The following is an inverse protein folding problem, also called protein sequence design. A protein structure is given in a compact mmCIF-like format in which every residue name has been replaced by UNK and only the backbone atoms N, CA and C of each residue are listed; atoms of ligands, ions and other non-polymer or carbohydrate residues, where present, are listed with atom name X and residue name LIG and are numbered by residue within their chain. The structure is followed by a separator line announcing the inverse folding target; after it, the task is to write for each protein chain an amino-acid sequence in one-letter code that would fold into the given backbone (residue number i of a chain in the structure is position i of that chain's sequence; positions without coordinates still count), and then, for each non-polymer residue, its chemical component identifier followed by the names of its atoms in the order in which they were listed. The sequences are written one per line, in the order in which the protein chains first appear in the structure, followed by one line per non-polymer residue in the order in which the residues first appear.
data_IF_052954054938
#
_entry.id   IF_052954054938
#
_cell.length_a   1.000
_cell.length_b   1.000
_cell.length_c   1.000
_cell.angle_alpha   90.00
_cell.angle_beta   90.00
_cell.angle_gamma   90.00
#
_symmetry.space_group_name_H-M   'P 1'
#
loop_
_entity.id
_entity.type
_entity.pdbx_description
1 polymer ?
#
# COMPACT_ATOMS: atom_id res chain seq x y z
N UNK A 1 -1.95 -30.94 -36.65
CA UNK A 1 -4.09 -31.27 -35.78
C UNK A 1 -3.91 -31.17 -34.57
N UNK A 2 -4.91 -30.34 -33.99
CA UNK A 2 -4.74 -29.81 -32.72
C UNK A 2 -5.92 -31.10 -32.32
N UNK A 3 -4.56 -32.06 -31.13
CA UNK A 3 -5.58 -32.90 -30.51
C UNK A 3 -5.37 -33.05 -28.98
N UNK A 4 -6.60 -33.23 -28.29
CA UNK A 4 -5.91 -33.12 -27.10
C UNK A 4 -5.63 -34.67 -26.65
N UNK A 5 -4.49 -34.34 -26.37
CA UNK A 5 -3.87 -35.87 -25.38
C UNK A 5 -3.88 -36.14 -24.11
N UNK A 6 -5.37 -36.19 -23.46
CA UNK A 6 -5.43 -36.11 -22.23
C UNK A 6 -7.20 -37.50 -22.27
N UNK A 7 -7.35 -38.00 -21.35
CA UNK A 7 -8.27 -38.72 -21.30
C UNK A 7 -9.55 -38.45 -20.66
N UNK A 8 -11.23 -38.52 -20.90
CA UNK A 8 -11.60 -37.74 -20.73
C UNK A 8 -11.97 -37.97 -18.91
N UNK A 9 -11.45 -38.93 -18.13
CA UNK A 9 -11.23 -39.53 -17.06
C UNK A 9 -10.37 -37.95 -16.44
N UNK A 10 -8.84 -37.66 -17.02
CA UNK A 10 -8.27 -36.54 -16.14
C UNK A 10 -8.80 -35.47 -16.56
N UNK A 11 -9.68 -34.77 -17.62
CA UNK A 11 -10.53 -33.57 -18.12
C UNK A 11 -11.15 -33.89 -17.23
N UNK A 12 -12.10 -34.54 -16.27
CA UNK A 12 -12.98 -34.80 -15.36
C UNK A 12 -12.50 -33.90 -13.92
N UNK A 13 -10.79 -34.29 -13.67
CA UNK A 13 -10.06 -34.05 -12.56
C UNK A 13 -9.44 -32.68 -12.72
N UNK A 14 -9.29 -32.13 -14.05
CA UNK A 14 -9.35 -30.62 -14.04
C UNK A 14 -10.30 -29.87 -13.99
N UNK A 15 -11.90 -30.42 -14.52
CA UNK A 15 -12.58 -29.48 -14.24
C UNK A 15 -12.58 -29.40 -12.48
N UNK A 16 -12.97 -30.39 -11.85
CA UNK A 16 -12.68 -30.28 -10.45
C UNK A 16 -11.98 -29.30 -9.89
N UNK A 17 -10.81 -29.60 -10.42
CA UNK A 17 -9.19 -28.64 -9.92
C UNK A 17 -9.70 -27.26 -9.90
N UNK A 18 -9.99 -27.02 -11.19
CA UNK A 18 -10.20 -25.25 -11.68
C UNK A 18 -11.60 -25.28 -10.51
N UNK A 19 -12.63 -26.30 -9.99
CA UNK A 19 -13.64 -25.21 -9.11
C UNK A 19 -12.79 -25.09 -7.79
N UNK A 20 -12.03 -25.94 -7.31
CA UNK A 20 -11.31 -25.80 -6.40
C UNK A 20 -10.39 -24.59 -6.53
N UNK A 21 -9.97 -24.12 -7.27
CA UNK A 21 -9.11 -23.37 -8.10
C UNK A 21 -9.64 -22.12 -7.55
N UNK A 22 -11.03 -22.31 -7.62
CA UNK A 22 -12.16 -20.57 -7.67
C UNK A 22 -11.73 -19.92 -9.29
N UNK A 23 -11.42 -20.51 -10.03
CA UNK A 23 -11.30 -19.89 -11.64
C UNK A 23 -12.10 -19.59 -12.14
N UNK A 24 -12.62 -18.66 -13.13
CA UNK A 24 -13.45 -17.97 -13.52
C UNK A 24 -14.60 -19.18 -14.13
N UNK A 25 -15.72 -18.85 -14.08
CA UNK A 25 -16.56 -19.98 -14.98
C UNK A 25 -16.66 -20.30 -16.44
N UNK A 26 -15.77 -19.13 -17.02
CA UNK A 26 -15.45 -19.30 -18.49
C UNK A 26 -14.40 -20.33 -18.82
N UNK A 27 -13.74 -21.03 -17.69
CA UNK A 27 -12.92 -21.88 -17.79
C UNK A 27 -13.64 -22.77 -17.61
N UNK A 28 -14.39 -23.15 -16.75
CA UNK A 28 -15.31 -24.57 -16.62
C UNK A 28 -16.01 -24.81 -17.99
N UNK A 29 -16.47 -23.90 -18.64
CA UNK A 29 -17.04 -24.04 -19.84
C UNK A 29 -16.57 -24.34 -20.79
N UNK A 30 -15.04 -23.87 -21.26
CA UNK A 30 -14.12 -24.15 -22.31
C UNK A 30 -13.67 -25.85 -22.30
N UNK A 31 -13.70 -26.56 -20.48
CA UNK A 31 -13.23 -27.59 -20.15
C UNK A 31 -14.71 -28.39 -20.43
N UNK A 32 -15.72 -27.62 -20.35
CA UNK A 32 -16.81 -28.73 -20.63
C UNK A 32 -16.74 -29.16 -22.29
N UNK A 33 -15.98 -28.05 -23.46
CA UNK A 33 -16.65 -27.98 -24.65
C UNK A 33 -15.20 -29.58 -24.86
N UNK A 34 -14.22 -28.98 -24.30
CA UNK A 34 -13.16 -30.35 -24.25
C UNK A 34 -13.67 -32.07 -24.06
N UNK A 35 -14.57 -31.73 -23.29
CA UNK A 35 -15.21 -32.76 -22.68
C UNK A 35 -16.11 -33.31 -23.53
N UNK A 36 -17.15 -32.87 -24.17
CA UNK A 36 -17.78 -32.89 -25.25
C UNK A 36 -17.21 -33.86 -26.55
N UNK A 37 -16.45 -32.68 -26.60
CA UNK A 37 -15.32 -33.21 -27.70
C UNK A 37 -14.74 -34.51 -27.58
N UNK A 38 -13.96 -34.65 -26.99
CA UNK A 38 -13.59 -35.98 -26.00
C UNK A 38 -14.71 -37.28 -26.34
N UNK A 39 -16.05 -37.37 -25.98
CA UNK A 39 -17.29 -37.83 -25.83
C UNK A 39 -17.75 -38.09 -27.13
N UNK A 40 -17.54 -37.62 -27.84
CA UNK A 40 -18.46 -37.47 -29.20
C UNK A 40 -17.20 -37.89 -30.91
N UNK A 41 -16.29 -38.08 -30.24
CA UNK A 41 -15.42 -38.91 -31.05
C UNK A 41 -14.59 -37.44 -31.85
N UNK A 42 -14.48 -36.81 -31.25
CA UNK A 42 -13.55 -35.64 -31.90
C UNK A 42 -14.12 -34.88 -32.88
N UNK A 43 -15.39 -34.58 -32.73
CA UNK A 43 -15.57 -34.04 -33.81
C UNK A 43 -16.02 -32.54 -33.46
N UNK A 44 -14.93 -31.30 -33.78
CA UNK A 44 -15.75 -30.11 -33.35
C UNK A 44 -16.43 -29.28 -34.06
N UNK A 45 -16.93 -29.50 -35.32
CA UNK A 45 -17.87 -29.60 -35.63
C UNK A 45 -19.83 -29.77 -35.27
N UNK A 46 -19.64 -30.80 -34.32
CA UNK A 46 -20.60 -31.27 -33.26
C UNK A 46 -20.67 -30.72 -32.33
N UNK A 47 -19.60 -30.05 -31.71
CA UNK A 47 -18.91 -29.49 -30.46
C UNK A 47 -19.67 -28.29 -30.22
N UNK A 48 -19.42 -27.48 -31.32
CA UNK A 48 -19.29 -26.23 -31.70
C UNK A 48 -20.96 -25.87 -32.05
N UNK A 49 -21.38 -26.65 -32.37
CA UNK A 49 -22.92 -26.75 -32.89
C UNK A 49 -23.68 -26.66 -31.02
N UNK A 50 -23.07 -27.84 -30.73
CA UNK A 50 -23.86 -28.17 -29.21
C UNK A 50 -23.75 -27.22 -28.21
N UNK A 51 -22.43 -26.37 -28.40
CA UNK A 51 -22.40 -25.08 -27.20
C UNK A 51 -23.19 -24.04 -27.61
N UNK A 52 -22.68 -23.59 -29.30
CA UNK A 52 -23.32 -22.59 -30.04
C UNK A 52 -21.76 -21.36 -30.13
N UNK A 53 -20.96 -22.52 -30.27
CA UNK A 53 -19.18 -21.60 -30.34
C UNK A 53 -18.96 -21.51 -31.62
N UNK A 54 -18.36 -20.72 -32.12
CA UNK A 54 -17.49 -20.81 -33.40
C UNK A 54 -16.26 -21.47 -33.65
N UNK A 55 -16.00 -22.38 -34.72
CA UNK A 55 -14.94 -22.68 -34.67
C UNK A 55 -13.52 -22.36 -34.29
N UNK A 56 -13.44 -21.24 -35.10
CA UNK A 56 -12.42 -20.62 -34.62
C UNK A 56 -12.22 -20.02 -33.43
N UNK A 57 -13.19 -19.84 -32.30
CA UNK A 57 -13.08 -19.85 -30.98
C UNK A 57 -12.84 -21.13 -30.34
N UNK A 58 -13.53 -22.27 -30.36
CA UNK A 58 -12.83 -23.30 -30.09
C UNK A 58 -11.21 -23.72 -30.46
N UNK A 59 -10.65 -23.65 -31.52
CA UNK A 59 -9.49 -23.93 -31.65
C UNK A 59 -8.52 -23.34 -31.37
N UNK A 60 -8.81 -21.84 -31.05
CA UNK A 60 -8.11 -20.41 -30.28
C UNK A 60 -7.95 -20.91 -28.74
N UNK A 61 -8.58 -21.64 -28.36
CA UNK A 61 -9.26 -21.85 -26.68
C UNK A 61 -8.12 -23.58 -26.72
N UNK A 62 -8.44 -24.58 -27.23
CA UNK A 62 -7.21 -25.70 -27.51
C UNK A 62 -6.35 -25.40 -27.88
N UNK A 63 -5.87 -24.53 -29.05
CA UNK A 63 -4.26 -23.99 -29.12
C UNK A 63 -4.22 -23.31 -27.48
N UNK A 64 -4.55 -23.07 -26.82
CA UNK A 64 -4.02 -22.15 -25.75
C UNK A 64 -4.30 -23.56 -24.46
N UNK A 65 -5.18 -24.05 -24.29
CA UNK A 65 -5.02 -25.43 -23.35
C UNK A 65 -3.78 -25.84 -23.16
N UNK A 66 -3.36 -26.02 -21.92
CA UNK A 66 -2.76 -26.88 -21.27
C UNK A 66 -2.80 -27.45 -19.53
N UNK A 67 -2.61 -28.58 -20.17
CA UNK A 67 -3.70 -29.11 -18.68
C UNK A 67 -2.84 -29.02 -17.55
N UNK A 68 -1.60 -28.71 -17.37
CA UNK A 68 -0.27 -28.73 -16.22
C UNK A 68 -0.59 -27.08 -15.75
N UNK A 69 -1.60 -26.31 -16.38
CA UNK A 69 -1.47 -24.85 -16.23
C UNK A 69 -2.95 -24.39 -16.90
N UNK A 70 -4.18 -24.46 -15.43
CA UNK A 70 -5.69 -24.29 -16.54
C UNK A 70 -5.87 -22.71 -16.40
N UNK A 71 -5.02 -21.85 -15.90
CA UNK A 71 -4.77 -20.36 -16.19
C UNK A 71 -4.88 -19.97 -17.47
N UNK A 72 -3.97 -20.70 -18.45
CA UNK A 72 -4.13 -20.62 -19.66
C UNK A 72 -5.74 -20.30 -20.36
N UNK A 73 -6.74 -20.73 -19.97
CA UNK A 73 -8.38 -21.24 -20.22
C UNK A 73 -9.05 -19.60 -19.70
N UNK A 74 -8.01 -18.96 -18.93
CA UNK A 74 -8.58 -18.10 -18.45
C UNK A 74 -9.08 -16.97 -19.46
N UNK A 75 -10.13 -15.94 -19.71
CA UNK A 75 -10.05 -14.98 -20.82
C UNK A 75 -8.84 -13.56 -20.48
N UNK A 76 -8.27 -13.35 -21.21
CA UNK A 76 -7.16 -11.84 -21.07
C UNK A 76 -8.35 -10.79 -21.31
N UNK A 77 -7.79 -9.59 -20.59
CA UNK A 77 -8.26 -8.73 -20.36
C UNK A 77 -8.28 -8.01 -21.76
N UNK A 78 -9.42 -7.24 -22.55
CA UNK A 78 -9.32 -6.96 -23.80
C UNK A 78 -9.19 -5.43 -23.93
N UNK A 79 -8.89 -4.81 -22.69
CA UNK A 79 -9.05 -3.40 -22.66
C UNK A 79 -7.08 -3.50 -22.87
N UNK A 80 -7.57 -2.32 -24.40
CA UNK A 80 -6.29 -1.79 -24.64
C UNK A 80 -5.20 -1.88 -23.69
N UNK A 81 -3.66 -1.91 -24.02
CA UNK A 81 -2.45 -1.79 -23.33
C UNK A 81 -1.98 -0.30 -22.67
N UNK A 82 -2.41 0.60 -23.75
CA UNK A 82 -2.45 1.79 -24.00
C UNK A 82 -3.65 2.43 -24.18
N UNK A 83 -4.23 3.26 -23.47
CA UNK A 83 -5.30 4.58 -23.33
C UNK A 83 -4.59 5.59 -24.19
N UNK A 84 -5.19 6.21 -25.63
CA UNK A 84 -5.19 7.64 -25.29
C UNK A 84 -5.32 8.29 -24.40
N UNK A 85 -4.32 9.36 -24.31
CA UNK A 85 -4.35 10.59 -23.17
C UNK A 85 -5.15 11.27 -23.63
N UNK A 86 -6.00 12.37 -22.91
CA UNK A 86 -6.56 13.56 -23.71
C UNK A 86 -5.48 14.83 -24.03
N UNK A 87 -5.84 15.30 -25.60
CA UNK A 87 -5.22 16.24 -25.92
C UNK A 87 -4.96 17.48 -25.24
N UNK A 88 -5.17 17.85 -23.71
CA UNK A 88 -5.59 18.85 -23.21
C UNK A 88 -4.54 19.59 -22.92
N UNK A 89 -4.15 20.50 -23.15
CA UNK A 89 -3.10 21.40 -22.03
C UNK A 89 -3.53 21.81 -20.65
N UNK A 90 -2.35 21.80 -20.17
CA UNK A 90 -2.30 21.77 -18.79
C UNK A 90 -2.94 22.83 -18.10
N UNK A 91 -2.39 24.42 -18.91
CA UNK A 91 -3.56 25.61 -18.77
C UNK A 91 -4.92 25.67 -19.06
N UNK A 92 -5.26 24.60 -19.40
CA UNK A 92 -7.31 24.69 -19.83
C UNK A 92 -7.66 23.99 -18.88
N UNK A 93 -6.59 22.80 -18.30
CA UNK A 93 -7.25 22.04 -16.97
C UNK A 93 -7.05 23.46 -15.85
N UNK A 94 -6.17 24.18 -15.19
CA UNK A 94 -6.23 25.01 -14.21
C UNK A 94 -7.23 25.88 -14.30
N UNK A 95 -6.99 26.26 -15.39
CA UNK A 95 -8.68 27.70 -15.71
C UNK A 95 -9.61 27.07 -15.52
N UNK A 96 -10.11 25.74 -16.02
CA UNK A 96 -11.38 25.44 -15.60
C UNK A 96 -11.37 25.09 -14.21
N UNK A 97 -10.76 24.70 -13.13
CA UNK A 97 -10.29 24.61 -11.83
C UNK A 97 -10.99 25.56 -11.22
N UNK A 98 -9.78 27.18 -11.78
CA UNK A 98 -10.29 28.32 -11.23
C UNK A 98 -11.66 28.61 -11.26
N UNK A 99 -12.20 28.78 -12.14
CA UNK A 99 -14.13 28.98 -13.05
C UNK A 99 -14.44 28.12 -11.77
N UNK A 100 -14.21 26.52 -11.70
CA UNK A 100 -15.23 26.33 -10.79
C UNK A 100 -14.52 26.37 -9.12
N UNK A 101 -13.72 26.63 -8.70
CA UNK A 101 -13.54 26.92 -7.73
C UNK A 101 -13.97 28.70 -7.34
N UNK A 102 -14.36 29.41 -8.05
CA UNK A 102 -15.02 31.07 -8.36
C UNK A 102 -16.01 30.37 -7.80
N UNK A 103 -17.17 29.78 -8.91
CA UNK A 103 -18.34 29.35 -9.45
C UNK A 103 -18.69 27.86 -9.17
N UNK A 104 -19.07 27.39 -7.94
CA UNK A 104 -19.14 25.56 -8.32
C UNK A 104 -20.18 25.39 -8.93
N UNK A 105 -21.25 25.90 -9.13
CA UNK A 105 -22.66 25.72 -9.80
C UNK A 105 -22.13 25.55 -11.78
N UNK A 106 -21.41 26.80 -12.00
CA UNK A 106 -21.07 27.17 -13.08
C UNK A 106 -21.39 25.36 -14.45
N UNK A 107 -22.17 26.10 -15.68
CA UNK A 107 -21.90 25.08 -16.24
C UNK A 107 -20.72 25.16 -17.48
N UNK A 108 -20.62 23.79 -17.50
CA UNK A 108 -19.36 23.53 -19.10
C UNK A 108 -19.05 24.53 -19.91
N UNK A 109 -20.60 24.67 -20.63
CA UNK A 109 -21.01 25.52 -21.79
C UNK A 109 -20.34 26.73 -21.38
N UNK A 110 -20.68 27.58 -20.01
CA UNK A 110 -20.49 28.68 -20.16
C UNK A 110 -18.81 28.76 -19.95
N UNK A 111 -18.04 27.65 -19.07
CA UNK A 111 -16.67 27.55 -18.74
C UNK A 111 -15.95 27.57 -20.49
N UNK A 112 -17.04 27.00 -21.59
CA UNK A 112 -15.84 26.53 -22.64
C UNK A 112 -16.05 28.49 -23.21
N UNK A 113 -17.18 29.10 -22.74
CA UNK A 113 -17.54 30.56 -23.04
C UNK A 113 -16.53 31.52 -22.85
N UNK A 114 -16.17 31.20 -21.50
CA UNK A 114 -15.42 32.08 -20.46
C UNK A 114 -13.65 31.78 -21.04
N UNK A 115 -13.23 30.67 -21.38
CA UNK A 115 -12.00 30.66 -21.85
C UNK A 115 -11.62 30.92 -23.52
N UNK A 116 -12.98 31.01 -23.79
CA UNK A 116 -12.98 31.61 -25.42
C UNK A 116 -12.84 33.36 -25.46
N UNK A 117 -13.72 33.72 -24.46
CA UNK A 117 -13.19 35.61 -24.82
C UNK A 117 -12.11 35.61 -23.74
N UNK A 118 -12.16 35.12 -22.62
CA UNK A 118 -11.25 35.54 -21.93
C UNK A 118 -9.46 35.21 -21.79
N UNK A 119 -10.13 34.35 -22.73
CA UNK A 119 -8.00 33.60 -23.06
C UNK A 119 -7.42 32.97 -24.60
N UNK A 120 -8.70 33.10 -25.47
CA UNK A 120 -8.55 32.86 -27.00
C UNK A 120 -8.85 31.40 -27.14
N UNK A 121 -8.91 30.68 -26.30
CA UNK A 121 -8.61 29.02 -26.43
C UNK A 121 -10.13 28.68 -26.78
N UNK A 122 -10.43 28.02 -27.72
CA UNK A 122 -11.17 27.26 -28.25
C UNK A 122 -11.45 25.98 -27.71
N UNK A 123 -12.40 25.51 -26.59
CA UNK A 123 -12.33 24.39 -26.32
C UNK A 123 -14.13 23.85 -26.53
N UNK A 124 -14.02 22.37 -26.46
CA UNK A 124 -15.66 21.92 -26.66
C UNK A 124 -16.15 21.94 -25.31
N UNK A 125 -17.18 22.29 -25.04
CA UNK A 125 -18.04 22.14 -23.68
C UNK A 125 -17.65 20.27 -23.37
N UNK A 126 -17.88 19.61 -24.07
CA UNK A 126 -18.09 18.29 -24.02
C UNK A 126 -16.38 17.99 -23.27
N UNK A 127 -15.19 18.48 -24.27
CA UNK A 127 -13.92 18.66 -22.97
C UNK A 127 -14.31 19.02 -21.84
N UNK A 128 -14.46 20.49 -21.88
CA UNK A 128 -14.82 21.09 -20.10
C UNK A 128 -15.14 19.48 -19.41
N UNK A 129 -16.05 19.33 -20.01
CA UNK A 129 -16.86 18.28 -19.24
C UNK A 129 -16.23 17.58 -18.86
N UNK A 130 -15.22 16.45 -19.83
CA UNK A 130 -14.29 15.48 -19.87
C UNK A 130 -13.48 15.99 -18.84
N UNK A 131 -12.70 16.88 -18.71
CA UNK A 131 -12.03 17.51 -17.57
C UNK A 131 -12.03 17.93 -16.05
N UNK A 132 -13.75 18.60 -15.60
CA UNK A 132 -14.28 18.46 -14.57
C UNK A 132 -14.79 16.58 -14.30
N UNK A 133 -15.04 16.07 -14.56
CA UNK A 133 -15.13 15.01 -14.36
C UNK A 133 -13.89 14.05 -14.07
N UNK A 134 -12.72 14.21 -14.82
CA UNK A 134 -11.49 13.24 -14.86
C UNK A 134 -11.16 13.98 -13.42
N UNK A 135 -11.26 15.37 -13.26
CA UNK A 135 -10.32 15.41 -12.18
C UNK A 135 -11.45 16.08 -11.11
N UNK A 136 -12.42 15.68 -10.98
CA UNK A 136 -13.22 15.71 -9.87
C UNK A 136 -13.43 17.08 -9.78
N UNK A 137 -14.01 17.98 -10.30
CA UNK A 137 -13.91 19.68 -10.00
C UNK A 137 -15.22 19.48 -9.92
N UNK A 138 -16.04 19.20 -8.35
CA UNK A 138 -17.23 19.06 -8.14
C UNK A 138 -17.05 19.67 -6.89
N UNK A 139 -17.00 21.22 -6.53
CA UNK A 139 -16.22 22.08 -5.49
C UNK A 139 -17.84 22.36 -4.48
N UNK A 140 -18.40 22.57 -5.41
CA UNK A 140 -19.65 22.72 -4.31
C UNK A 140 -20.62 21.75 -3.49
N UNK A 141 -21.17 22.26 -2.19
CA UNK A 141 -22.18 21.65 -1.59
C UNK A 141 -23.06 20.46 -1.84
N UNK A 142 -24.08 20.89 -2.76
CA UNK A 142 -25.30 20.33 -3.11
C UNK A 142 -25.37 18.85 -3.47
N UNK A 143 -26.46 18.22 -3.13
CA UNK A 143 -26.72 17.13 -3.55
C UNK A 143 -25.90 15.94 -4.91
N UNK A 144 -25.71 16.56 -5.60
CA UNK A 144 -25.50 16.23 -6.84
C UNK A 144 -24.11 16.08 -6.63
N UNK A 145 -23.36 17.55 -6.47
CA UNK A 145 -21.65 17.40 -6.40
C UNK A 145 -21.57 16.36 -5.26
N UNK A 146 -21.69 15.69 -4.19
CA UNK A 146 -21.47 15.32 -3.10
C UNK A 146 -21.52 13.60 -3.73
N UNK A 147 -22.72 13.39 -4.41
CA UNK A 147 -22.73 12.09 -5.33
C UNK A 147 -22.01 11.60 -6.30
N UNK A 148 -21.21 12.72 -7.26
CA UNK A 148 -20.30 13.20 -7.85
C UNK A 148 -18.51 12.90 -7.65
N UNK A 149 -18.70 13.19 -6.78
CA UNK A 149 -17.27 12.87 -5.88
C UNK A 149 -17.11 11.56 -5.11
N UNK A 150 -18.73 10.92 -5.38
CA UNK A 150 -18.36 9.67 -4.59
C UNK A 150 -17.88 9.57 -3.08
N UNK A 151 -18.66 10.81 -2.01
CA UNK A 151 -18.01 10.84 -1.14
C UNK A 151 -19.18 9.39 -0.50
N UNK A 152 -18.45 8.86 0.79
CA UNK A 152 -19.19 7.68 0.96
C UNK A 152 -20.15 8.68 2.08
N UNK A 153 -21.67 7.74 1.18
CA UNK A 153 -22.90 8.66 2.11
C UNK A 153 -22.45 8.67 3.86
N UNK A 154 -22.46 9.93 4.45
CA UNK A 154 -22.32 9.82 5.86
C UNK A 154 -23.90 9.78 6.23
N UNK A 155 -24.22 8.80 6.40
CA UNK A 155 -25.63 8.01 7.00
C UNK A 155 -25.20 9.29 8.50
N UNK A 156 -26.36 9.92 9.03
CA UNK A 156 -26.90 9.94 10.00
C UNK A 156 -26.55 12.03 9.87
N UNK A 157 -27.64 12.81 9.86
CA UNK A 157 -27.98 14.20 10.12
C UNK A 157 -28.39 15.00 9.04
N UNK A 158 -29.75 14.39 8.05
CA UNK A 158 -30.47 15.44 7.57
C UNK A 158 -31.83 15.39 7.92
N UNK A 159 -32.50 15.89 8.48
CA UNK A 159 -33.81 15.46 9.11
C UNK A 159 -34.79 16.51 10.23
N UNK A 160 -33.83 17.41 10.67
CA UNK A 160 -34.17 18.30 11.08
C UNK A 160 -34.77 19.80 11.10
N UNK A 161 -34.05 20.41 9.74
CA UNK A 161 -34.23 21.74 9.65
C UNK A 161 -34.82 22.04 8.09
N UNK A 162 -36.18 21.52 8.41
CA UNK A 162 -36.83 22.13 7.49
C UNK A 162 -38.30 22.03 7.36
N UNK A 163 -39.39 22.51 8.46
CA UNK A 163 -40.63 23.05 8.11
C UNK A 163 -40.60 23.67 9.11
N UNK A 164 -41.33 25.29 8.73
CA UNK A 164 -41.76 26.42 9.03
C UNK A 164 -42.69 26.44 9.77
N UNK A 165 -43.23 27.30 10.28
CA UNK A 165 -43.58 29.17 10.04
C UNK A 165 -43.49 30.21 10.79
N UNK A 166 -43.58 31.41 10.42
CA UNK A 166 -44.59 32.75 11.19
C UNK A 166 -45.30 32.12 12.14
N UNK A 167 -45.04 33.06 13.17
CA UNK A 167 -46.14 34.11 13.81
C UNK A 167 -45.72 34.18 15.40
N UNK A 168 -45.78 35.80 15.87
CA UNK A 168 -46.43 36.46 17.00
C UNK A 168 -45.55 36.19 18.20
N UNK A 169 -45.35 36.60 19.00
CA UNK A 169 -45.79 37.32 20.43
C UNK A 169 -45.31 36.33 21.45
N UNK A 170 -44.77 36.16 22.34
CA UNK A 170 -44.88 37.32 23.74
C UNK A 170 -43.72 37.12 25.03
N UNK A 171 -43.51 37.73 25.82
CA UNK A 171 -42.48 38.58 26.66
C UNK A 171 -42.06 37.51 28.11
N UNK A 172 -40.76 37.84 28.40
CA UNK A 172 -40.14 37.19 28.91
C UNK A 172 -41.26 37.23 30.49
N UNK A 173 -40.69 35.66 31.73
CA UNK A 173 -40.09 36.15 32.32
C UNK A 173 -39.06 35.36 33.38
N UNK A 174 -38.19 36.18 34.41
CA UNK A 174 -37.35 35.57 34.91
C UNK A 174 -37.27 33.96 35.67
N UNK A 175 -35.89 33.53 35.89
CA UNK A 175 -35.42 32.88 36.96
C UNK A 175 -36.04 31.13 37.22
N UNK A 176 -34.86 30.50 36.91
CA UNK A 176 -35.20 29.40 37.63
C UNK A 176 -33.69 28.92 37.38
N UNK A 177 -32.53 28.38 38.71
CA UNK A 177 -31.39 28.03 38.75
C UNK A 177 -30.94 27.29 38.19
N UNK A 178 -29.65 27.39 38.11
CA UNK A 178 -28.30 26.36 37.22
C UNK A 178 -27.67 25.56 38.24
N UNK A 179 -28.06 24.31 38.32
CA UNK A 179 -27.25 23.40 38.71
C UNK A 179 -26.69 21.88 38.14
N UNK A 180 -25.56 21.07 38.49
CA UNK A 180 -24.61 20.89 37.44
C UNK A 180 -24.42 19.56 37.69
N UNK A 181 -24.44 19.03 36.56
CA UNK A 181 -24.02 17.34 36.10
C UNK A 181 -23.75 17.09 34.59
N UNK A 182 -22.72 16.44 33.90
CA UNK A 182 -21.66 16.14 34.43
C UNK A 182 -20.45 16.62 33.24
N UNK A 183 -19.04 17.17 34.15
CA UNK A 183 -17.88 17.32 33.26
C UNK A 183 -17.59 15.81 32.81
N UNK A 184 -17.81 14.89 33.59
CA UNK A 184 -17.38 13.50 33.30
C UNK A 184 -18.18 12.79 31.76
N UNK A 185 -19.39 13.42 31.66
CA UNK A 185 -20.23 12.86 30.33
C UNK A 185 -19.64 13.37 29.28
N UNK A 186 -18.95 14.68 28.80
CA UNK A 186 -18.35 15.16 28.28
C UNK A 186 -16.80 15.09 28.02
N UNK A 187 -16.47 14.12 29.03
CA UNK A 187 -15.27 13.62 28.89
C UNK A 187 -14.94 12.59 28.46
N UNK A 188 -16.24 11.66 28.45
CA UNK A 188 -16.88 10.51 28.45
C UNK A 188 -16.88 10.05 26.36
N UNK A 189 -17.59 11.60 26.09
CA UNK A 189 -17.69 11.62 24.79
C UNK A 189 -16.50 11.49 24.29
N UNK A 190 -15.66 13.12 24.61
CA UNK A 190 -14.32 12.70 23.85
C UNK A 190 -13.39 11.41 24.14
N UNK A 191 -13.44 10.98 24.93
CA UNK A 191 -12.67 9.41 24.93
C UNK A 191 -13.28 8.60 24.11
N UNK A 192 -15.10 8.76 23.73
CA UNK A 192 -15.03 7.54 22.48
C UNK A 192 -14.83 8.19 21.14
N UNK A 193 -14.90 9.61 20.92
CA UNK A 193 -14.59 10.37 20.16
C UNK A 193 -12.89 10.04 19.79
N UNK A 194 -12.25 9.89 20.49
CA UNK A 194 -10.36 10.07 20.00
C UNK A 194 -10.42 8.54 20.34
N UNK A 195 -10.97 7.51 20.45
CA UNK A 195 -10.78 5.61 20.47
C UNK A 195 -11.21 5.63 18.87
N UNK A 196 -12.34 6.43 18.37
CA UNK A 196 -12.92 5.88 16.89
C UNK A 196 -12.17 6.36 16.47
N UNK A 197 -11.29 7.86 16.32
CA UNK A 197 -10.59 8.28 15.82
C UNK A 197 -9.25 7.54 15.24
N UNK A 198 -8.74 6.96 16.21
CA UNK A 198 -7.33 6.12 16.38
C UNK A 198 -7.99 4.79 15.80
N UNK A 199 -8.92 4.47 16.00
CA UNK A 199 -9.17 3.02 15.04
C UNK A 199 -9.68 2.76 13.74
N UNK A 200 -10.08 4.25 13.21
CA UNK A 200 -10.30 4.68 11.99
C UNK A 200 -9.11 4.27 11.18
N UNK A 201 -7.75 4.86 11.41
CA UNK A 201 -6.40 4.97 10.76
C UNK A 201 -5.76 3.34 10.73
N UNK A 202 -6.43 2.24 11.72
CA UNK A 202 -5.70 1.40 11.63
C UNK A 202 -6.20 0.29 10.90
N UNK A 203 -7.06 0.69 10.26
CA UNK A 203 -7.92 -0.67 9.16
C UNK A 203 -7.17 -1.41 7.62
N UNK A 204 -5.89 -1.23 8.38
CA UNK A 204 -4.98 -2.67 7.66
C UNK A 204 -4.76 -3.66 8.59
N UNK A 205 -5.05 -5.08 8.90
CA UNK A 205 -4.72 -5.79 9.74
C UNK A 205 -2.95 -6.30 9.68
N UNK A 206 -2.54 -5.67 8.73
CA UNK A 206 -0.87 -6.01 8.72
C UNK A 206 -0.32 -4.98 9.42
N UNK A 207 -0.59 -3.72 9.42
CA UNK A 207 -0.21 -2.74 10.58
C UNK A 207 -0.08 -2.83 11.67
N UNK A 208 -0.86 -3.62 12.22
CA UNK A 208 -1.19 -3.53 13.71
C UNK A 208 0.03 -4.33 13.85
N UNK A 209 -0.44 -6.10 13.42
CA UNK A 209 0.54 -7.51 13.77
C UNK A 209 2.16 -6.36 13.38
N UNK A 210 2.21 -5.69 12.75
CA UNK A 210 3.73 -5.73 12.65
C UNK A 210 4.03 -4.91 13.74
N UNK A 211 3.59 -3.49 14.08
CA UNK A 211 4.13 -3.07 15.29
C UNK A 211 3.96 -3.29 16.93
N UNK A 212 3.12 -4.32 16.77
CA UNK A 212 3.34 -5.24 18.01
C UNK A 212 3.86 -6.05 17.95
N UNK A 213 4.35 -7.06 16.82
CA UNK A 213 5.52 -7.70 16.54
C UNK A 213 6.65 -6.68 17.23
N UNK A 214 7.30 -5.28 16.71
CA UNK A 214 7.86 -4.56 16.95
C UNK A 214 8.46 -4.03 17.91
N UNK A 215 7.17 -4.12 18.68
CA UNK A 215 7.27 -3.72 20.07
C UNK A 215 7.95 -4.76 20.93
N UNK A 216 7.50 -5.59 20.51
CA UNK A 216 8.05 -7.33 21.46
C UNK A 216 9.47 -7.60 21.14
N UNK A 217 10.13 -7.19 19.61
CA UNK A 217 11.37 -7.54 19.37
C UNK A 217 11.84 -6.01 20.33
N UNK A 218 11.88 -5.21 20.23
CA UNK A 218 12.42 -3.88 20.92
C UNK A 218 12.04 -4.68 22.34
N UNK A 219 11.68 -4.61 22.66
CA UNK A 219 11.04 -5.42 24.45
C UNK A 219 11.96 -6.40 24.22
N UNK A 220 12.18 -7.57 23.60
CA UNK A 220 13.63 -8.23 23.86
C UNK A 220 14.63 -8.19 23.78
N UNK A 221 15.02 -6.70 22.96
CA UNK A 221 16.24 -6.61 22.42
C UNK A 221 16.66 -5.76 23.70
N UNK A 222 15.60 -4.91 24.73
CA UNK A 222 15.96 -4.20 26.05
C UNK A 222 16.02 -5.16 27.06
N UNK A 223 15.50 -6.20 27.18
CA UNK A 223 15.46 -7.45 28.08
C UNK A 223 17.04 -8.02 27.78
N UNK A 224 17.56 -8.60 26.75
CA UNK A 224 18.68 -9.15 26.47
C UNK A 224 19.91 -7.76 26.63
N UNK A 225 19.84 -6.68 26.49
CA UNK A 225 20.69 -5.71 26.61
C UNK A 225 20.92 -5.78 27.95
N UNK A 226 20.04 -5.34 28.97
CA UNK A 226 19.95 -5.32 30.21
C UNK A 226 20.43 -6.74 30.67
N UNK A 227 20.54 -7.26 30.68
CA UNK A 227 20.67 -8.66 31.23
C UNK A 227 22.16 -8.97 31.17
N UNK A 228 23.08 -9.07 29.80
CA UNK A 228 23.78 -8.16 29.01
C UNK A 228 25.39 -7.65 30.12
N UNK A 229 24.33 -6.52 30.57
CA UNK A 229 24.97 -5.56 31.19
C UNK A 229 25.33 -5.80 33.03
N UNK A 230 24.02 -6.75 33.67
CA UNK A 230 23.76 -6.81 34.53
C UNK A 230 24.91 -8.05 35.28
N UNK A 231 25.24 -9.11 33.68
CA UNK A 231 26.09 -9.87 33.48
C UNK A 231 28.11 -9.84 33.60
N UNK A 232 27.93 -8.42 33.11
CA UNK A 232 28.99 -7.43 33.04
C UNK A 232 29.46 -6.83 34.58
N UNK A 233 28.24 -6.35 35.03
CA UNK A 233 28.41 -6.18 36.24
C UNK A 233 28.74 -7.04 37.44
N UNK A 234 28.11 -8.33 37.14
CA UNK A 234 28.62 -9.48 37.76
C UNK A 234 29.96 -10.26 37.86
N UNK A 235 30.39 -10.32 36.68
CA UNK A 235 31.90 -10.23 36.27
C UNK A 235 32.86 -9.06 36.38
N UNK A 236 32.37 -7.69 36.46
CA UNK A 236 33.09 -6.81 36.70
C UNK A 236 33.44 -7.22 38.68
N UNK A 237 32.39 -7.02 39.16
CA UNK A 237 32.17 -7.49 40.44
C UNK A 237 33.29 -8.44 41.10
N UNK A 238 33.38 -9.75 40.28
CA UNK A 238 34.20 -10.85 40.59
C UNK A 238 35.42 -10.42 40.43
N UNK A 239 36.07 -9.51 39.29
CA UNK A 239 37.52 -9.62 38.57
C UNK A 239 37.67 -8.02 39.45
N UNK A 240 37.26 -7.09 40.36
CA UNK A 240 37.53 -6.47 41.29
C UNK A 240 37.37 -7.03 42.45
N UNK A 241 37.18 -8.33 42.96
CA UNK A 241 37.51 -9.10 44.29
C UNK A 241 38.12 -10.10 43.84
N UNK A 242 38.68 -10.39 42.73
CA UNK A 242 39.79 -11.15 42.43
C UNK A 242 40.97 -10.03 42.55
N UNK A 243 41.43 -8.96 42.00
CA UNK A 243 41.94 -7.92 41.74
C UNK A 243 42.32 -7.44 43.56
N UNK A 244 41.02 -7.23 44.48
CA UNK A 244 41.57 -7.09 46.19
C UNK A 244 42.07 -8.10 46.59
N UNK A 245 41.96 -9.03 46.30
CA UNK A 245 42.35 -10.60 46.58
C UNK A 245 43.88 -10.77 46.28
N UNK A 246 44.02 -10.30 45.04
CA UNK A 246 45.58 -9.98 44.61
C UNK A 246 46.64 -8.82 45.65
N UNK A 247 46.06 -8.18 45.62
CA UNK A 247 46.37 -6.61 46.38
C UNK A 247 46.72 -7.06 47.41
N UNK A 248 45.63 -8.02 48.35
CA UNK A 248 45.68 -8.61 49.66
C UNK A 248 46.98 -9.44 49.49
N UNK A 249 47.03 -10.26 48.53
CA UNK A 249 48.95 -10.41 48.52
C UNK A 249 49.58 -10.25 48.29
N UNK A 250 49.68 -9.27 47.35
CA UNK A 250 50.95 -8.34 47.16
C UNK A 250 51.22 -7.18 48.43
N UNK A 251 50.87 -6.87 49.12
CA UNK A 251 51.16 -6.43 50.50
C UNK A 251 51.56 -7.06 51.53
N UNK A 252 52.92 -8.04 51.07
CA UNK A 252 53.63 -8.22 52.07
C UNK A 252 55.12 -8.56 51.91
N UNK A 253 55.97 -7.80 52.53
CA UNK A 253 57.55 -7.39 51.58
C UNK A 253 58.34 -8.88 51.31
N UNK A 254 59.42 -8.54 50.57
CA UNK A 254 60.61 -8.56 49.91
C UNK A 254 60.93 -8.14 48.90
N UNK A 255 62.04 -7.26 49.02
CA UNK A 255 63.46 -7.08 49.50
C UNK A 255 64.77 -7.53 49.00
N UNK A 256 64.94 -6.49 48.32
CA UNK A 256 66.55 -5.82 47.98
C UNK A 256 66.76 -5.71 47.01
N UNK A 257 67.89 -4.71 46.28
CA UNK A 257 69.03 -3.93 45.26
C UNK A 257 68.69 -3.50 44.57
N UNK A 258 68.33 -1.77 45.04
CA UNK A 258 70.06 -1.50 44.48
C UNK A 258 70.08 -0.97 42.88
N UNK A 259 70.06 -0.02 42.55
CA UNK A 259 70.66 1.42 42.62
C UNK A 259 71.31 0.81 41.66
N UNK A 260 71.30 2.32 40.46
CA UNK A 260 72.60 2.87 39.72
C UNK A 260 71.65 3.96 38.44
N UNK A 261 71.87 5.21 38.60
CA UNK A 261 71.74 5.78 37.58
C UNK A 261 72.31 6.08 36.13
N UNK A 262 72.51 6.83 35.39
CA UNK A 262 71.49 7.32 34.61
C UNK A 262 71.68 7.30 33.03
N UNK A 263 71.21 8.74 31.95
CA UNK A 263 71.42 9.41 30.84
C UNK A 263 71.96 9.21 30.07
N UNK A 264 71.71 9.85 28.76
CA UNK A 264 71.95 10.78 27.79
C UNK A 264 72.22 10.05 26.18
N UNK A 265 71.68 10.57 25.22
CA UNK A 265 72.77 10.68 23.85
C UNK A 265 71.48 10.32 22.49
N UNK A 266 71.49 11.77 21.73
CA UNK A 266 70.90 12.08 20.79
C UNK A 266 71.77 11.39 19.81
N UNK A 267 70.47 11.10 18.53
CA UNK A 267 71.70 11.39 16.79
C UNK A 267 71.37 10.77 15.63
N UNK A 268 70.59 11.01 14.86
CA UNK A 268 71.15 10.77 13.46
C UNK A 268 70.43 9.87 12.33
N UNK A 269 69.50 11.26 11.72
CA UNK A 269 69.59 10.72 10.02
C UNK A 269 69.84 9.45 9.58
N UNK A 270 68.69 8.90 8.77
CA UNK A 270 68.39 8.92 7.26
C UNK A 270 69.64 8.50 6.13
N UNK A 271 69.06 7.80 5.02
CA UNK A 271 68.26 7.03 4.65
C UNK A 271 68.63 5.39 3.87
N UNK A 272 67.40 5.35 2.96
CA UNK A 272 67.71 4.65 1.82
C UNK A 272 66.49 2.93 1.55
N UNK A 273 65.29 3.21 0.61
CA UNK A 273 64.99 2.97 -0.13
C UNK A 273 64.91 1.45 -0.44
N UNK A 274 64.17 0.78 -1.59
CA UNK A 274 62.50 0.03 -1.40
C UNK A 274 62.65 -1.22 -2.08
N UNK A 275 61.58 -1.60 -1.98
CA UNK A 275 61.02 -2.93 -2.72
C UNK A 275 60.01 -3.71 -1.99
N UNK A 276 59.20 -4.07 -2.60
CA UNK A 276 58.80 -4.31 -3.57
C UNK A 276 57.20 -4.76 -3.71
N UNK A 277 55.90 -4.28 -4.18
CA UNK A 277 54.69 -5.18 -4.24
C UNK A 277 54.59 -5.59 -5.47
N UNK A 278 53.82 -6.91 -5.64
CA UNK A 278 53.37 -7.48 -6.90
C UNK A 278 52.13 -7.99 -7.65
N UNK A 279 52.22 -7.19 -8.52
CA UNK A 279 50.91 -7.27 -9.44
C UNK A 279 50.05 -8.74 -9.68
N UNK A 280 49.28 -8.67 -9.87
CA UNK A 280 48.64 -9.40 -10.84
C UNK A 280 46.91 -8.87 -11.02
N UNK A 281 46.68 -8.23 -12.64
CA UNK A 281 46.28 -8.41 -13.62
C UNK A 281 45.04 -9.43 -13.67
N UNK A 282 43.96 -9.23 -13.82
CA UNK A 282 43.94 -8.33 -15.32
C UNK A 282 42.01 -8.91 -16.04
N UNK A 283 41.98 -7.73 -17.28
CA UNK A 283 40.77 -8.20 -18.09
C UNK A 283 39.55 -7.54 -17.61
N UNK A 284 39.29 -6.41 -18.59
CA UNK A 284 38.28 -5.41 -19.15
C UNK A 284 37.98 -5.93 -20.20
N UNK A 285 36.90 -5.53 -21.14
CA UNK A 285 36.04 -6.37 -21.96
C UNK A 285 36.57 -6.06 -23.70
N UNK A 286 36.23 -7.07 -24.43
CA UNK A 286 36.23 -6.87 -26.00
C UNK A 286 35.15 -7.01 -26.65
N UNK A 287 34.54 -6.00 -28.09
CA UNK A 287 33.61 -5.80 -28.39
C UNK A 287 32.62 -5.49 -28.99
#
# INVERSE_FOLDING_TARGET
MYHIEITPEELRKLQQQARLMGLDADVQKKLEWFSYYLESGESVSQTCKHFGVARSTFYRWLEYFDPSDLHTLEEKSHRPRMLRKPKVTQTVVDLVRIYRMRDPFLGKDQIAELLESEHSMKVSSSTVGRIITQYNFYFGNSVLHRRKRKEPEMEGQAGQDFLSPIAEVEQTPEGAEVQPVSEFAAFAQAGKSLLKYIWGHFRRPIIVVSIVSNLALIALFLMTAAWESRMAEDRNAKQAAEMLEMEGHTAAPDGARQAAAPEQGAGGDIPSKPQHTRTYSELTPDG
#
